data_IF_766331234103
#
_entry.id   IF_766331234103
#
_cell.length_a   1.000
_cell.length_b   1.000
_cell.length_c   1.000
_cell.angle_alpha   90.00
_cell.angle_beta   90.00
_cell.angle_gamma   90.00
#
_symmetry.space_group_name_H-M   'P 1'
#
loop_
_entity.id
_entity.type
_entity.pdbx_description
1 polymer ?
#
# COMPACT_ATOMS: atom_id res chain seq x y z
N UNK A 1 97.82 67.89 5.15
CA UNK A 1 96.92 68.26 5.03
C UNK A 1 95.72 66.91 5.20
N UNK A 2 94.88 67.04 6.09
CA UNK A 2 93.98 66.29 6.33
C UNK A 2 92.32 66.28 5.93
N UNK A 3 92.10 65.61 5.34
CA UNK A 3 90.49 65.84 5.05
C UNK A 3 89.77 64.65 5.90
N UNK A 4 88.67 65.08 6.27
CA UNK A 4 87.63 64.26 6.61
C UNK A 4 86.36 63.97 5.44
N UNK A 5 85.92 62.49 5.62
CA UNK A 5 85.21 62.38 4.67
C UNK A 5 83.95 62.24 5.67
N UNK A 6 82.80 62.84 5.02
CA UNK A 6 81.22 63.18 5.52
C UNK A 6 80.64 61.99 4.80
N UNK A 7 80.58 61.10 6.14
CA UNK A 7 79.78 59.98 6.36
C UNK A 7 77.99 60.29 5.85
N UNK A 8 77.26 59.69 4.81
CA UNK A 8 76.20 60.25 4.69
C UNK A 8 75.20 58.87 4.99
N UNK A 9 74.37 58.56 6.39
CA UNK A 9 73.30 57.69 6.74
C UNK A 9 71.87 57.39 5.73
N UNK A 10 71.81 56.33 5.67
CA UNK A 10 71.25 55.81 4.54
C UNK A 10 69.74 55.89 5.13
N UNK A 11 68.57 56.63 4.44
CA UNK A 11 67.54 56.52 5.18
C UNK A 11 66.96 55.05 5.29
N UNK A 12 66.28 54.49 5.84
CA UNK A 12 65.50 53.15 5.93
C UNK A 12 63.97 53.19 5.67
N UNK A 13 63.85 52.92 4.65
CA UNK A 13 62.25 53.11 4.26
C UNK A 13 61.85 52.01 4.84
N UNK A 14 60.91 51.79 5.62
CA UNK A 14 60.06 50.44 6.07
C UNK A 14 59.53 49.90 5.36
N UNK A 15 60.09 48.94 4.23
CA UNK A 15 58.96 48.18 3.76
C UNK A 15 59.09 46.79 4.06
N UNK A 16 57.39 46.67 4.01
CA UNK A 16 56.90 45.43 4.46
C UNK A 16 57.38 44.75 4.17
N UNK A 17 58.03 43.27 4.99
CA UNK A 17 58.66 42.30 4.12
C UNK A 17 58.23 41.18 5.25
N UNK A 18 58.10 39.96 4.02
CA UNK A 18 57.96 38.76 4.67
C UNK A 18 58.74 38.55 5.90
N UNK A 19 58.31 37.72 6.48
CA UNK A 19 59.39 37.08 7.98
C UNK A 19 60.49 36.48 7.54
N UNK A 20 61.73 36.44 8.47
CA UNK A 20 63.00 36.01 7.62
C UNK A 20 62.52 34.45 7.51
N UNK A 21 61.66 33.87 8.11
CA UNK A 21 61.31 32.10 7.64
C UNK A 21 59.85 31.93 6.92
N UNK A 22 59.03 33.16 6.29
CA UNK A 22 58.39 32.85 5.32
C UNK A 22 57.05 32.70 6.63
N UNK A 23 55.47 32.60 6.19
CA UNK A 23 54.34 32.73 6.41
C UNK A 23 54.70 30.60 6.53
N UNK A 24 53.25 30.64 7.07
CA UNK A 24 52.63 28.22 7.34
C UNK A 24 52.50 28.75 6.03
N UNK A 25 52.51 26.93 5.68
CA UNK A 25 52.12 26.70 4.87
C UNK A 25 50.91 26.26 4.82
N UNK A 26 49.46 27.21 3.97
CA UNK A 26 48.33 27.11 3.76
C UNK A 26 47.57 26.28 3.19
N UNK A 27 46.61 25.29 3.38
CA UNK A 27 46.24 24.46 3.07
C UNK A 27 45.42 24.27 1.94
N UNK A 28 45.68 24.48 0.59
CA UNK A 28 44.97 25.26 -0.80
C UNK A 28 44.55 23.56 -1.25
N UNK A 29 44.68 22.61 -0.71
CA UNK A 29 44.23 21.38 -1.34
C UNK A 29 43.09 21.28 -0.31
N UNK A 30 42.00 20.71 -1.52
CA UNK A 30 40.24 19.82 -0.67
C UNK A 30 40.75 18.62 0.26
N UNK A 31 40.42 18.85 1.59
CA UNK A 31 40.55 18.02 2.62
C UNK A 31 39.45 17.42 2.87
N UNK A 32 38.70 16.32 1.89
CA UNK A 32 37.39 15.77 1.77
C UNK A 32 37.45 14.15 2.51
N UNK A 33 37.57 13.84 3.13
CA UNK A 33 37.91 12.17 3.91
C UNK A 33 36.42 11.79 2.71
N UNK A 34 36.56 10.47 2.31
CA UNK A 34 35.53 9.49 2.55
C UNK A 34 34.99 9.06 3.42
N UNK A 35 33.49 9.35 4.23
CA UNK A 35 33.16 9.06 5.36
C UNK A 35 32.18 7.84 4.93
N UNK A 36 31.62 6.95 5.39
CA UNK A 36 30.67 5.89 5.45
C UNK A 36 31.33 4.64 5.37
N UNK A 37 30.25 3.88 5.48
CA UNK A 37 30.55 2.41 5.05
C UNK A 37 30.23 1.55 3.74
N UNK A 38 31.37 0.83 3.78
CA UNK A 38 31.49 0.67 1.95
C UNK A 38 30.11 0.16 1.28
N UNK A 39 29.88 0.27 0.28
CA UNK A 39 28.55 0.01 -0.44
C UNK A 39 28.16 -1.53 -0.57
N UNK A 40 29.48 -2.15 -0.17
CA UNK A 40 28.68 -3.73 0.36
C UNK A 40 28.30 -4.12 1.40
N UNK A 41 28.70 -3.25 2.38
CA UNK A 41 28.30 -3.12 4.08
C UNK A 41 26.90 -2.69 4.08
N UNK A 42 26.23 -1.94 2.96
CA UNK A 42 24.87 -1.31 3.27
C UNK A 42 24.14 -2.51 2.39
N UNK A 43 24.06 -3.12 1.54
CA UNK A 43 23.69 -3.77 0.50
C UNK A 43 23.20 -5.38 1.28
N UNK A 44 24.57 -5.66 2.09
CA UNK A 44 24.40 -6.39 3.40
C UNK A 44 23.26 -6.70 4.50
N UNK A 45 23.61 -5.35 4.67
CA UNK A 45 22.26 -4.89 5.72
C UNK A 45 20.82 -4.41 4.98
N UNK A 46 20.85 -3.97 4.23
CA UNK A 46 19.50 -3.93 3.34
C UNK A 46 19.01 -5.36 3.28
N UNK A 47 19.64 -6.22 2.56
CA UNK A 47 19.46 -7.82 2.68
C UNK A 47 19.04 -8.49 3.67
N UNK A 48 19.74 -8.33 4.82
CA UNK A 48 19.41 -8.70 6.44
C UNK A 48 17.82 -8.28 6.66
N UNK A 49 17.88 -6.92 6.76
CA UNK A 49 16.36 -6.00 7.12
C UNK A 49 15.22 -6.88 5.96
N UNK A 50 15.60 -6.80 4.78
CA UNK A 50 14.69 -7.22 4.16
C UNK A 50 13.99 -9.04 4.41
N UNK A 51 14.91 -9.53 4.57
CA UNK A 51 14.71 -10.84 4.49
C UNK A 51 14.07 -11.53 6.69
N UNK A 52 14.89 -10.48 7.38
CA UNK A 52 14.08 -10.90 8.30
C UNK A 52 12.21 -10.25 8.32
N UNK A 53 12.44 -9.14 8.05
CA UNK A 53 11.09 -8.79 7.28
C UNK A 53 10.03 -9.68 6.56
N UNK A 54 10.88 -10.16 5.75
CA UNK A 54 9.98 -11.31 5.33
C UNK A 54 9.26 -12.18 5.68
N UNK A 55 10.43 -12.66 6.39
CA UNK A 55 10.86 -14.21 7.90
C UNK A 55 9.08 -13.90 9.36
N UNK A 56 8.87 -12.34 9.58
CA UNK A 56 7.88 -11.68 10.58
C UNK A 56 6.61 -11.91 9.18
N UNK A 57 6.46 -11.22 8.07
CA UNK A 57 5.74 -11.31 7.28
C UNK A 57 5.17 -12.70 7.29
N UNK A 58 5.78 -13.85 6.65
CA UNK A 58 5.10 -15.31 6.28
C UNK A 58 4.60 -15.69 7.86
N UNK A 59 5.19 -15.37 9.13
CA UNK A 59 4.47 -15.66 9.77
C UNK A 59 3.01 -15.33 9.71
N UNK A 60 3.18 -13.85 10.34
CA UNK A 60 1.72 -13.06 9.86
C UNK A 60 0.55 -13.87 9.11
N UNK A 61 0.99 -14.31 8.07
CA UNK A 61 0.21 -14.97 7.18
C UNK A 61 -0.36 -16.33 7.25
N UNK A 62 0.61 -16.85 8.06
CA UNK A 62 -0.22 -18.17 8.73
C UNK A 62 -0.96 -18.37 9.55
N UNK A 63 -1.08 -17.06 10.35
CA UNK A 63 -1.98 -16.51 11.40
C UNK A 63 -3.37 -15.78 10.88
N UNK A 64 -3.16 -15.13 9.93
CA UNK A 64 -4.10 -14.82 8.69
C UNK A 64 -4.89 -15.91 8.32
N UNK A 65 -4.39 -16.55 7.79
CA UNK A 65 -5.23 -17.88 7.20
C UNK A 65 -5.60 -18.81 8.26
N UNK A 66 -5.06 -18.74 9.42
CA UNK A 66 -5.96 -19.17 10.53
C UNK A 66 -7.30 -18.97 10.71
N UNK A 67 -6.94 -17.16 10.92
CA UNK A 67 -8.38 -16.59 11.33
C UNK A 67 -9.30 -16.86 10.34
N UNK A 68 -8.78 -16.61 8.97
CA UNK A 68 -9.49 -16.84 7.72
C UNK A 68 -10.23 -18.27 7.47
N UNK A 69 -9.83 -19.33 7.86
CA UNK A 69 -9.89 -20.58 8.03
C UNK A 69 -11.28 -20.73 9.39
N UNK A 70 -10.81 -19.93 10.39
CA UNK A 70 -12.09 -20.38 11.52
C UNK A 70 -13.29 -19.17 11.24
N UNK A 71 -12.94 -18.08 10.52
CA UNK A 71 -14.58 -17.59 10.17
C UNK A 71 -14.72 -18.09 8.71
N UNK A 72 -14.33 -18.97 7.86
CA UNK A 72 -14.88 -19.85 7.26
C UNK A 72 -15.56 -21.18 7.59
N UNK A 73 -15.23 -21.65 8.51
CA UNK A 73 -15.97 -22.76 9.20
C UNK A 73 -17.18 -21.98 9.82
N UNK A 74 -16.70 -21.19 10.77
CA UNK A 74 -18.08 -20.22 11.26
C UNK A 74 -19.27 -20.09 10.01
N UNK A 75 -19.12 -19.54 9.35
CA UNK A 75 -20.14 -19.36 8.17
C UNK A 75 -20.97 -20.63 7.55
N UNK A 76 -19.85 -21.61 7.51
CA UNK A 76 -20.46 -22.80 6.55
C UNK A 76 -21.29 -23.62 7.36
N UNK A 77 -20.80 -23.49 9.41
CA UNK A 77 -22.31 -23.60 10.12
C UNK A 77 -23.55 -22.93 10.06
N UNK A 78 -23.44 -22.04 9.55
CA UNK A 78 -24.65 -20.83 9.85
C UNK A 78 -25.41 -20.99 8.22
N UNK A 79 -25.07 -20.84 7.04
CA UNK A 79 -24.97 -21.17 5.86
C UNK A 79 -26.27 -21.95 5.58
N UNK A 80 -26.46 -23.26 6.08
CA UNK A 80 -27.94 -23.83 6.46
C UNK A 80 -28.80 -23.51 6.92
N UNK A 81 -28.89 -22.45 7.68
CA UNK A 81 -29.65 -22.16 8.58
C UNK A 81 -30.61 -20.82 8.08
N UNK A 82 -29.96 -19.75 7.91
CA UNK A 82 -29.58 -18.28 6.96
C UNK A 82 -30.30 -18.79 5.47
N UNK A 83 -29.68 -20.17 4.89
CA UNK A 83 -30.47 -20.74 2.95
C UNK A 83 -32.10 -20.86 3.60
N UNK A 84 -32.44 -21.28 4.49
CA UNK A 84 -33.71 -22.06 4.89
C UNK A 84 -34.66 -21.18 5.08
N UNK A 85 -34.00 -20.18 5.89
CA UNK A 85 -34.67 -18.59 5.79
C UNK A 85 -35.10 -18.10 4.73
N UNK A 86 -34.11 -17.71 3.94
CA UNK A 86 -33.90 -17.13 2.69
C UNK A 86 -35.15 -17.60 1.46
N UNK A 87 -35.06 -19.61 1.80
CA UNK A 87 -35.73 -20.33 1.02
C UNK A 87 -36.94 -19.97 1.17
N UNK A 88 -37.96 -19.90 2.35
CA UNK A 88 -39.23 -19.84 2.84
C UNK A 88 -39.63 -18.36 2.91
N UNK A 89 -38.43 -17.55 2.71
CA UNK A 89 -39.08 -15.56 2.03
C UNK A 89 -38.95 -16.04 0.26
N UNK A 90 -38.52 -16.49 -0.16
CA UNK A 90 -38.25 -16.39 -1.50
C UNK A 90 -39.57 -17.42 -2.36
N UNK A 91 -40.03 -18.36 -0.88
CA UNK A 91 -41.31 -19.14 -1.80
C UNK A 91 -42.31 -18.33 -1.12
N UNK A 92 -42.59 -17.50 -0.02
CA UNK A 92 -43.92 -16.19 0.22
C UNK A 92 -43.78 -15.36 -0.71
N UNK A 93 -43.00 -14.99 -1.42
CA UNK A 93 -43.12 -13.94 -2.34
C UNK A 93 -43.21 -14.39 -3.68
N UNK A 94 -42.84 -15.52 -3.92
CA UNK A 94 -43.00 -15.97 -5.34
C UNK A 94 -44.53 -16.45 -5.56
N UNK A 95 -45.18 -16.65 -4.55
CA UNK A 95 -46.37 -17.12 -4.02
C UNK A 95 -47.44 -16.31 -3.87
N UNK A 96 -46.57 -14.98 -3.28
CA UNK A 96 -47.70 -13.73 -3.09
C UNK A 96 -47.85 -13.19 -4.71
N UNK A 97 -46.67 -12.91 -5.28
CA UNK A 97 -46.46 -12.70 -6.88
C UNK A 97 -47.50 -13.32 -7.58
N UNK A 98 -47.87 -14.46 -7.96
CA UNK A 98 -48.63 -15.52 -8.51
C UNK A 98 -50.22 -14.83 -8.20
N UNK A 99 -50.51 -15.25 -7.29
CA UNK A 99 -51.69 -14.82 -6.17
C UNK A 99 -52.22 -12.93 -7.07
N UNK A 100 -51.16 -12.34 -6.84
CA UNK A 100 -51.49 -10.96 -7.54
C UNK A 100 -51.72 -10.86 -9.34
N UNK A 101 -50.72 -11.76 -9.73
CA UNK A 101 -50.91 -12.19 -11.21
C UNK A 101 -51.73 -12.60 -11.87
N UNK A 102 -52.54 -13.63 -11.03
CA UNK A 102 -53.41 -14.21 -11.43
C UNK A 102 -54.99 -13.09 -11.23
N UNK A 103 -55.05 -12.10 -10.12
CA UNK A 103 -55.65 -11.43 -10.39
C UNK A 103 -55.97 -10.43 -10.96
N UNK A 104 -54.34 -9.61 -11.14
CA UNK A 104 -54.70 -9.26 -12.38
C UNK A 104 -55.05 -9.68 -13.99
N UNK A 105 -54.35 -10.53 -14.16
CA UNK A 105 -54.62 -11.09 -15.62
C UNK A 105 -56.24 -12.06 -16.09
N UNK A 106 -57.01 -11.84 -15.03
CA UNK A 106 -58.07 -12.59 -14.70
C UNK A 106 -58.81 -12.43 -16.65
N UNK A 107 -59.04 -11.25 -16.94
CA UNK A 107 -59.40 -11.02 -18.37
C UNK A 107 -58.96 -11.21 -19.14
N UNK A 108 -57.67 -12.17 -19.36
CA UNK A 108 -57.05 -12.65 -20.50
C UNK A 108 -56.92 -13.96 -21.14
N UNK A 109 -57.28 -14.05 -22.09
CA UNK A 109 -58.00 -15.37 -22.48
C UNK A 109 -56.33 -16.33 -22.52
N UNK A 110 -56.26 -17.30 -22.18
CA UNK A 110 -55.16 -17.91 -21.94
C UNK A 110 -53.80 -17.62 -21.48
N UNK A 111 -54.00 -16.66 -20.54
CA UNK A 111 -52.71 -16.95 -19.52
C UNK A 111 -53.12 -17.91 -18.02
N UNK A 112 -51.65 -18.09 -17.91
CA UNK A 112 -51.17 -18.94 -17.11
C UNK A 112 -50.62 -18.90 -15.92
N UNK A 113 -50.40 -18.20 -15.23
CA UNK A 113 -49.37 -17.59 -14.04
C UNK A 113 -48.61 -18.42 -13.48
N UNK A 114 -48.82 -19.79 -13.67
CA UNK A 114 -48.19 -21.08 -13.42
C UNK A 114 -47.35 -21.55 -14.21
N UNK A 115 -47.46 -21.20 -15.34
CA UNK A 115 -46.93 -21.66 -16.66
C UNK A 115 -45.05 -21.17 -16.92
N UNK A 116 -44.57 -22.20 -16.68
CA UNK A 116 -43.05 -22.16 -16.45
C UNK A 116 -42.72 -21.46 -18.05
N UNK A 117 -41.99 -19.82 -18.15
CA UNK A 117 -41.73 -18.97 -19.03
C UNK A 117 -40.49 -20.02 -20.09
N UNK A 118 -39.44 -20.95 -19.37
CA UNK A 118 -38.45 -22.00 -19.86
C UNK A 118 -39.14 -23.35 -19.62
N UNK A 119 -38.00 -23.72 -20.82
CA UNK A 119 -38.85 -25.08 -21.27
C UNK A 119 -38.43 -26.44 -20.36
N UNK A 120 -37.26 -25.42 -19.61
CA UNK A 120 -36.70 -26.21 -18.37
C UNK A 120 -37.49 -26.51 -16.86
N UNK A 121 -37.96 -27.82 -16.54
CA UNK A 121 -38.02 -27.97 -15.36
C UNK A 121 -37.94 -27.44 -13.96
N UNK A 122 -36.54 -26.77 -14.14
CA UNK A 122 -35.88 -26.50 -12.84
C UNK A 122 -36.28 -25.06 -12.31
N UNK A 123 -36.57 -24.75 -11.50
CA UNK A 123 -37.03 -23.56 -10.77
C UNK A 123 -35.67 -22.65 -10.49
N UNK A 124 -36.49 -21.46 -11.50
CA UNK A 124 -35.31 -20.45 -11.47
C UNK A 124 -35.87 -19.37 -10.63
N UNK A 125 -34.64 -18.74 -10.02
CA UNK A 125 -34.98 -17.65 -9.65
C UNK A 125 -35.44 -16.12 -10.39
N UNK A 126 -36.33 -15.80 -9.80
CA UNK A 126 -36.34 -14.31 -10.50
C UNK A 126 -35.74 -13.00 -10.55
N UNK A 127 -35.18 -12.79 -11.78
CA UNK A 127 -34.11 -11.45 -11.67
C UNK A 127 -34.57 -10.36 -11.02
N UNK A 128 -35.97 -10.24 -11.21
CA UNK A 128 -36.49 -8.83 -10.55
C UNK A 128 -38.12 -9.43 -9.93
N UNK A 129 -37.87 -8.69 -8.96
CA UNK A 129 -39.62 -8.86 -8.23
C UNK A 129 -39.81 -7.59 -8.09
N UNK A 130 -41.82 -7.53 -8.61
CA UNK A 130 -42.29 -6.39 -8.34
C UNK A 130 -42.40 -6.13 -6.63
N UNK A 131 -42.51 -4.80 -6.60
CA UNK A 131 -42.91 -4.40 -5.09
C UNK A 131 -44.52 -4.66 -5.19
N UNK A 132 -45.16 -5.31 -4.00
CA UNK A 132 -46.38 -5.80 -3.91
C UNK A 132 -46.60 -4.76 -2.92
N UNK A 133 -47.51 -3.86 -3.48
CA UNK A 133 -48.29 -2.62 -2.88
C UNK A 133 -49.41 -3.46 -2.31
#
# INVERSE_FOLDING_TARGET
>A
MRIYKFSSSTLNSGQDMPPMGGFAPIQYKRNLPIRGPRGSILLIGVAFVSAYGFYKYIQGVYEQRELKRENVWSRIHLIPLLQAEADRDLYRRKHAIRQVENKIMKDVQGWNAEQHIYNTQTDITPTYSFILE
#
